data_IF_171362126536
#
_entry.id   IF_171362126536
#
_cell.length_a   1.000
_cell.length_b   1.000
_cell.length_c   1.000
_cell.angle_alpha   90.00
_cell.angle_beta   90.00
_cell.angle_gamma   90.00
#
_symmetry.space_group_name_H-M   'P 1'
#
loop_
_entity.id
_entity.type
_entity.pdbx_description
1 polymer ?
#
# COMPACT_ATOMS: atom_id res chain seq x y z
N UNK A 1 -18.77 26.29 -15.79
CA UNK A 1 -18.53 25.79 -14.48
C UNK A 1 -18.10 24.24 -14.80
N UNK A 2 -19.06 23.11 -15.55
CA UNK A 2 -19.34 21.93 -15.89
C UNK A 2 -17.32 21.38 -16.21
N UNK A 3 -16.78 22.35 -16.93
CA UNK A 3 -15.92 21.73 -17.50
C UNK A 3 -14.40 21.96 -16.37
N UNK A 4 -14.72 23.08 -15.81
CA UNK A 4 -13.46 23.05 -14.58
C UNK A 4 -13.87 21.52 -13.34
N UNK A 5 -14.69 21.36 -13.22
CA UNK A 5 -15.14 20.00 -12.51
C UNK A 5 -14.43 19.40 -12.90
N UNK A 6 -14.73 18.88 -14.13
CA UNK A 6 -14.60 17.37 -14.63
C UNK A 6 -12.63 17.67 -15.22
N UNK A 7 -12.17 18.88 -15.21
CA UNK A 7 -10.82 18.72 -15.43
C UNK A 7 -10.05 18.87 -13.99
N UNK A 8 -10.34 19.32 -12.75
CA UNK A 8 -10.36 18.68 -11.50
C UNK A 8 -10.10 17.29 -10.95
N UNK A 9 -11.28 16.65 -11.35
CA UNK A 9 -11.54 15.09 -11.22
C UNK A 9 -10.74 14.33 -12.28
N UNK A 10 -10.03 15.19 -12.85
CA UNK A 10 -9.71 14.12 -13.62
C UNK A 10 -8.35 14.03 -13.58
N UNK A 11 -7.40 15.22 -12.87
CA UNK A 11 -6.07 15.58 -12.24
C UNK A 11 -6.01 14.85 -10.84
N UNK A 12 -7.19 14.63 -9.93
CA UNK A 12 -7.21 13.83 -8.97
C UNK A 12 -7.34 12.05 -8.90
N UNK A 13 -8.19 11.45 -9.94
CA UNK A 13 -7.83 10.60 -10.87
C UNK A 13 -6.35 10.12 -10.92
N UNK A 14 -5.15 11.10 -11.76
CA UNK A 14 -4.06 10.92 -12.56
C UNK A 14 -3.15 10.75 -11.21
N UNK A 15 -3.74 11.45 -10.43
CA UNK A 15 -2.77 11.94 -8.71
C UNK A 15 -3.23 9.96 -8.36
N UNK A 16 -4.00 9.56 -7.85
CA UNK A 16 -4.31 8.60 -7.65
C UNK A 16 -4.16 7.26 -8.21
N UNK A 17 -4.15 7.39 -9.41
CA UNK A 17 -3.23 6.27 -10.47
C UNK A 17 -1.51 6.11 -10.53
N UNK A 18 -1.08 7.50 -10.25
CA UNK A 18 0.70 7.44 -9.83
C UNK A 18 0.15 6.71 -8.37
N UNK A 19 -0.20 7.12 -7.67
CA UNK A 19 -0.28 6.13 -6.33
C UNK A 19 -0.52 4.91 -6.27
N UNK A 20 -1.01 4.57 -6.92
CA UNK A 20 -1.44 2.75 -7.49
C UNK A 20 -0.29 1.93 -7.80
N UNK A 21 -0.19 2.77 -8.74
CA UNK A 21 1.48 2.49 -9.65
C UNK A 21 2.77 2.41 -8.60
N UNK A 22 2.64 3.10 -7.98
CA UNK A 22 4.02 3.38 -7.04
C UNK A 22 3.70 2.04 -5.85
N UNK A 23 2.36 2.05 -5.71
CA UNK A 23 2.75 0.72 -4.75
C UNK A 23 2.58 -0.53 -5.51
N UNK A 24 2.08 -0.89 -6.36
CA UNK A 24 2.47 -1.90 -6.69
C UNK A 24 3.49 -2.00 -7.21
N UNK A 25 4.70 -1.58 -7.73
CA UNK A 25 6.22 -1.28 -8.17
C UNK A 25 6.93 -1.86 -7.19
N UNK A 26 6.68 -0.79 -5.82
CA UNK A 26 6.90 -1.30 -4.79
C UNK A 26 6.53 -2.79 -4.20
N UNK A 27 5.29 -3.40 -3.91
CA UNK A 27 4.79 -4.33 -3.76
C UNK A 27 5.57 -5.46 -4.57
N UNK A 28 6.24 -5.28 -5.71
CA UNK A 28 6.62 -5.90 -6.81
C UNK A 28 7.90 -6.73 -6.58
N UNK A 29 8.94 -5.69 -6.20
CA UNK A 29 10.21 -5.58 -5.95
C UNK A 29 10.26 -6.65 -4.16
N UNK A 30 9.24 -6.28 -3.25
CA UNK A 30 9.48 -6.69 -2.16
C UNK A 30 8.84 -8.47 -2.29
N UNK A 31 7.96 -8.35 -3.24
CA UNK A 31 7.56 -9.79 -3.56
C UNK A 31 8.97 -10.64 -3.98
N UNK A 32 9.63 -10.09 -5.39
CA UNK A 32 11.03 -10.83 -5.80
C UNK A 32 12.08 -10.84 -4.76
N UNK A 33 11.99 -10.15 -3.89
CA UNK A 33 12.64 -10.77 -2.27
C UNK A 33 12.27 -11.99 -1.55
N UNK A 34 11.48 -12.08 -1.41
CA UNK A 34 10.43 -13.24 -0.68
C UNK A 34 11.07 -14.64 -1.51
N UNK A 35 10.76 -14.47 -3.03
CA UNK A 35 10.64 -15.55 -4.22
C UNK A 35 12.32 -15.68 -4.21
N UNK A 36 13.49 -14.83 -3.67
CA UNK A 36 14.60 -15.25 -3.43
C UNK A 36 15.26 -15.98 -2.26
N UNK A 37 14.58 -15.75 -1.17
CA UNK A 37 14.67 -16.16 0.19
C UNK A 37 13.80 -17.80 -0.07
N UNK A 38 12.57 -17.74 -0.92
CA UNK A 38 12.25 -18.75 -1.06
C UNK A 38 13.39 -19.89 -1.77
N UNK A 39 13.72 -19.48 -2.79
CA UNK A 39 14.67 -20.43 -3.65
C UNK A 39 15.69 -20.83 -3.32
N UNK A 40 16.64 -19.90 -2.75
CA UNK A 40 17.86 -19.87 -2.51
C UNK A 40 18.08 -20.27 -0.62
N UNK A 41 17.26 -20.65 -0.18
CA UNK A 41 17.49 -21.32 1.10
C UNK A 41 17.29 -22.55 1.08
N UNK A 42 18.53 -23.10 0.82
CA UNK A 42 19.11 -24.76 1.53
C UNK A 42 19.83 -24.29 2.36
N UNK A 43 19.99 -24.53 3.61
CA UNK A 43 20.50 -24.68 5.08
C UNK A 43 21.32 -26.22 4.65
N UNK A 44 22.80 -26.66 4.77
CA UNK A 44 23.15 -27.43 5.27
C UNK A 44 23.67 -27.95 6.77
N UNK A 45 23.11 -26.87 7.21
CA UNK A 45 23.55 -26.25 8.88
C UNK A 45 22.37 -26.86 9.62
N UNK A 46 22.45 -27.65 10.89
CA UNK A 46 21.47 -28.06 11.60
C UNK A 46 21.20 -27.12 12.37
N UNK A 47 19.63 -26.83 11.97
CA UNK A 47 19.32 -24.92 12.38
C UNK A 47 17.61 -25.38 13.32
N UNK A 48 17.19 -24.88 14.15
CA UNK A 48 16.34 -25.15 14.34
C UNK A 48 15.03 -25.34 13.27
N UNK A 49 13.99 -26.49 13.84
CA UNK A 49 13.07 -26.82 12.84
C UNK A 49 11.83 -25.77 13.07
N UNK A 50 12.04 -24.67 14.08
CA UNK A 50 10.97 -23.83 14.74
C UNK A 50 11.45 -22.42 13.61
N UNK A 51 12.78 -22.21 13.43
CA UNK A 51 13.13 -21.08 12.36
C UNK A 51 13.14 -21.38 11.35
N UNK A 52 13.07 -22.64 10.63
CA UNK A 52 13.02 -22.73 9.69
C UNK A 52 11.31 -22.57 8.92
N UNK A 53 9.91 -23.20 9.87
CA UNK A 53 9.36 -22.75 9.49
C UNK A 53 9.09 -21.41 9.60
N UNK A 54 8.69 -20.78 10.53
CA UNK A 54 8.92 -19.43 10.57
C UNK A 54 9.47 -18.59 9.84
N UNK A 55 10.29 -18.93 8.72
CA UNK A 55 10.73 -17.96 7.51
C UNK A 55 10.17 -18.28 6.12
N UNK A 56 9.98 -19.79 6.02
CA UNK A 56 9.23 -20.18 4.83
C UNK A 56 7.44 -19.36 5.20
N UNK A 57 6.96 -19.40 6.50
CA UNK A 57 5.78 -19.17 6.38
C UNK A 57 5.57 -17.36 6.17
N UNK A 58 6.68 -16.75 7.02
CA UNK A 58 6.61 -15.53 7.00
C UNK A 58 7.18 -15.03 5.09
N UNK A 59 8.18 -15.77 4.76
CA UNK A 59 8.23 -15.46 3.23
C UNK A 59 7.04 -15.72 1.99
N UNK A 60 6.17 -16.61 2.43
CA UNK A 60 4.97 -17.06 1.53
C UNK A 60 4.11 -16.15 2.00
N UNK A 61 3.85 -15.71 3.18
CA UNK A 61 3.10 -14.43 3.78
C UNK A 61 3.26 -13.47 2.93
N UNK A 62 4.34 -13.47 2.77
CA UNK A 62 5.29 -11.99 1.88
C UNK A 62 4.89 -11.91 0.80
N UNK A 63 5.17 -12.93 0.02
CA UNK A 63 4.82 -13.31 -1.08
C UNK A 63 3.45 -12.89 -1.75
N UNK A 64 2.47 -14.01 -0.94
CA UNK A 64 1.28 -13.62 -1.16
C UNK A 64 0.54 -12.34 -0.98
N UNK A 65 1.06 -11.96 -0.31
CA UNK A 65 0.31 -10.07 0.31
C UNK A 65 0.53 -9.27 -0.82
N UNK A 66 2.40 -9.51 -1.27
CA UNK A 66 2.59 -8.38 -1.97
C UNK A 66 1.89 -9.06 -3.96
N UNK A 67 1.88 -10.10 -3.63
CA UNK A 67 1.32 -10.22 -5.26
C UNK A 67 -0.30 -10.00 -5.15
N UNK A 68 -0.71 -10.09 -4.30
CA UNK A 68 -2.51 -9.87 -4.20
C UNK A 68 -2.32 -7.96 -4.06
N UNK A 69 -1.39 -7.36 -3.83
CA UNK A 69 -1.30 -6.21 -3.71
C UNK A 69 -0.72 -5.05 -5.08
N UNK A 70 -0.58 -6.17 -5.93
CA UNK A 70 0.23 -5.84 -7.68
C UNK A 70 -0.92 -6.15 -8.17
N UNK A 71 -1.98 -7.23 -8.13
CA UNK A 71 -3.08 -7.47 -9.08
C UNK A 71 -4.27 -6.25 -8.38
N UNK A 72 -4.62 -6.07 -7.27
CA UNK A 72 -5.42 -5.06 -6.67
C UNK A 72 -5.09 -3.88 -7.58
N UNK A 73 -4.13 -2.86 -7.30
CA UNK A 73 -3.82 -2.36 -7.83
C UNK A 73 -3.86 -2.47 -9.34
N UNK A 74 -3.04 -3.57 -9.82
CA UNK A 74 -3.31 -3.20 -11.39
C UNK A 74 -4.77 -3.37 -12.08
N UNK A 75 -5.75 -3.83 -11.47
CA UNK A 75 -7.16 -4.04 -11.66
C UNK A 75 -7.75 -2.61 -11.13
N UNK A 76 -7.65 -2.30 -10.62
CA UNK A 76 -7.95 -0.15 -9.93
C UNK A 76 -6.65 0.16 -11.27
N UNK A 77 -6.14 -0.16 -11.44
CA UNK A 77 -5.92 1.20 -12.51
C UNK A 77 -6.09 1.00 -14.13
N UNK A 78 -6.61 -0.35 -14.07
CA UNK A 78 -6.88 -0.24 -15.53
C UNK A 78 -8.67 -0.61 -15.59
N UNK A 79 -9.12 -0.85 -14.85
CA UNK A 79 -10.97 -0.92 -15.04
C UNK A 79 -11.24 1.29 -14.79
N UNK A 80 -10.40 1.72 -13.40
CA UNK A 80 -10.10 3.11 -13.37
C UNK A 80 -9.77 4.02 -15.04
N UNK A 81 -9.07 3.22 -15.31
CA UNK A 81 -8.76 3.96 -16.79
C UNK A 81 -9.61 3.61 -17.64
N UNK A 82 -10.51 2.73 -17.65
CA UNK A 82 -10.94 2.00 -18.78
C UNK A 82 -12.57 2.60 -18.68
N UNK A 83 -12.74 3.08 -17.34
CA UNK A 83 -14.04 3.76 -17.00
C UNK A 83 -13.81 5.24 -17.29
N UNK A 84 -13.28 5.55 -16.88
CA UNK A 84 -13.10 6.99 -16.92
C UNK A 84 -13.10 7.84 -18.53
N UNK A 85 -12.10 6.67 -19.65
CA UNK A 85 -12.10 7.43 -20.58
C UNK A 85 -13.39 6.74 -21.80
N UNK A 86 -13.89 5.90 -21.48
CA UNK A 86 -15.25 4.92 -22.33
C UNK A 86 -16.50 4.88 -21.89
N UNK A 87 -16.96 5.62 -20.51
CA UNK A 87 -17.91 5.58 -19.84
C UNK A 87 -18.76 7.11 -19.98
N UNK A 88 -19.82 6.41 -20.08
CA UNK A 88 -21.04 7.62 -20.69
C UNK A 88 -20.70 8.99 -19.07
N UNK A 89 -21.66 10.07 -19.43
CA UNK A 89 -21.19 11.31 -19.01
C UNK A 89 -21.31 10.93 -17.35
N UNK A 90 -20.44 11.15 -16.13
CA UNK A 90 -20.37 10.89 -15.23
C UNK A 90 -19.53 9.19 -14.31
N UNK A 91 -19.22 8.38 -15.28
CA UNK A 91 -18.52 7.41 -14.96
C UNK A 91 -17.16 7.69 -14.92
N UNK A 92 -16.60 9.36 -14.89
CA UNK A 92 -15.58 9.49 -14.15
C UNK A 92 -15.57 9.70 -12.59
N UNK A 93 -16.72 9.93 -12.31
CA UNK A 93 -16.66 10.03 -10.90
C UNK A 93 -17.29 8.84 -9.89
N UNK A 94 -17.50 7.87 -10.85
CA UNK A 94 -17.47 6.62 -10.33
C UNK A 94 -16.36 5.74 -9.87
N UNK A 95 -15.36 6.65 -11.20
CA UNK A 95 -13.99 5.56 -11.22
C UNK A 95 -13.29 6.21 -10.16
N UNK A 96 -13.50 7.61 -9.40
CA UNK A 96 -12.74 8.14 -8.61
C UNK A 96 -13.27 7.28 -6.92
N UNK A 97 -14.82 7.58 -6.82
CA UNK A 97 -15.78 6.87 -5.81
C UNK A 97 -15.35 5.29 -5.91
N UNK A 98 -15.34 4.59 -6.74
CA UNK A 98 -14.08 3.40 -6.44
C UNK A 98 -13.20 3.10 -6.09
N UNK A 99 -12.36 3.69 -6.57
CA UNK A 99 -10.74 3.96 -6.02
C UNK A 99 -10.50 4.49 -4.23
N UNK A 100 -11.66 5.16 -3.68
CA UNK A 100 -12.06 5.90 -2.58
C UNK A 100 -12.33 4.46 -1.70
N UNK A 101 -13.32 3.70 -2.21
CA UNK A 101 -14.14 2.56 -1.49
C UNK A 101 -12.77 1.67 -1.21
N UNK A 102 -12.02 1.31 -2.02
CA UNK A 102 -11.20 0.59 -2.20
C UNK A 102 -9.61 0.57 -1.35
N UNK A 103 -9.18 1.67 -1.70
CA UNK A 103 -8.10 2.11 -0.80
C UNK A 103 -7.82 2.05 0.49
N UNK A 104 -8.83 1.91 1.39
CA UNK A 104 -8.11 1.39 2.72
C UNK A 104 -7.99 -0.38 2.76
N UNK A 105 -8.73 -1.13 1.69
CA UNK A 105 -8.05 -2.81 1.48
C UNK A 105 -6.50 -2.87 0.93
N UNK A 106 -5.99 -1.57 0.15
CA UNK A 106 -5.04 -1.68 -0.73
C UNK A 106 -4.11 -1.39 0.09
N UNK A 107 -4.64 -0.41 1.05
CA UNK A 107 -3.35 0.29 2.53
C UNK A 107 -3.15 -0.93 3.47
N UNK A 108 -3.99 -1.50 3.16
CA UNK A 108 -3.86 -2.90 4.56
C UNK A 108 -3.34 -3.85 4.08
N UNK A 109 -3.54 -4.91 2.88
CA UNK A 109 -2.76 -5.17 2.52
C UNK A 109 -1.20 -4.93 2.26
N UNK A 110 -0.88 -3.54 1.99
CA UNK A 110 0.57 -3.35 1.65
C UNK A 110 1.11 -2.92 3.06
N UNK A 111 0.54 -2.72 4.18
CA UNK A 111 1.03 -2.52 5.44
C UNK A 111 1.32 -4.44 5.73
N UNK A 112 0.65 -5.44 5.22
CA UNK A 112 0.42 -6.89 6.02
C UNK A 112 2.00 -7.29 5.65
N UNK A 113 2.08 -6.72 4.38
CA UNK A 113 2.97 -7.31 3.15
C UNK A 113 4.66 -6.82 3.58
N UNK A 114 4.41 -5.26 3.92
CA UNK A 114 5.60 -4.55 4.32
C UNK A 114 5.97 -5.34 5.78
N UNK A 115 5.05 -5.56 7.15
CA UNK A 115 5.43 -6.38 8.31
C UNK A 115 5.58 -7.51 7.86
N UNK A 116 5.15 -8.57 7.35
CA UNK A 116 5.63 -9.91 6.86
C UNK A 116 6.84 -10.01 6.08
N UNK A 117 7.31 -8.77 5.23
CA UNK A 117 8.81 -8.89 4.91
C UNK A 117 9.79 -8.73 6.16
N UNK A 118 9.55 -7.29 6.71
CA UNK A 118 10.73 -7.43 8.24
C UNK A 118 10.24 -8.43 9.08
N UNK A 119 9.32 -9.31 9.40
CA UNK A 119 9.05 -10.77 9.86
C UNK A 119 10.34 -11.73 9.06
N UNK A 120 10.20 -12.07 7.65
CA UNK A 120 11.14 -12.88 7.05
C UNK A 120 12.77 -12.20 7.47
N UNK A 121 13.24 -11.43 7.15
CA UNK A 121 14.52 -10.68 7.10
C UNK A 121 14.63 -10.84 8.56
N UNK A 122 14.33 -11.21 9.67
CA UNK A 122 14.42 -11.34 10.91
C UNK A 122 14.71 -12.78 11.44
N UNK A 123 13.93 -13.48 10.67
CA UNK A 123 14.04 -15.45 10.81
C UNK A 123 15.13 -15.33 9.88
N UNK A 124 15.51 -14.70 8.62
CA UNK A 124 16.34 -14.84 7.70
C UNK A 124 17.98 -14.25 8.46
N UNK A 125 17.84 -13.27 9.27
CA UNK A 125 19.57 -12.78 10.05
C UNK A 125 19.62 -14.08 11.25
N UNK A 126 18.49 -14.45 12.02
CA UNK A 126 18.46 -15.35 12.82
C UNK A 126 19.68 -16.92 12.38
N UNK A 127 19.21 -17.04 11.62
CA UNK A 127 19.59 -18.15 10.91
C UNK A 127 21.32 -18.37 10.08
N UNK A 128 21.34 -16.74 9.89
CA UNK A 128 22.88 -16.74 8.90
C UNK A 128 23.97 -16.57 9.64
N UNK A 129 22.92 -15.40 10.93
CA UNK A 129 24.41 -14.61 11.76
C UNK A 129 24.49 -15.23 12.69
N UNK A 130 25.39 -14.83 13.23
CA UNK A 130 26.05 -14.90 14.45
C UNK A 130 25.47 -14.44 15.51
N UNK A 131 25.27 -14.39 17.01
CA UNK A 131 24.00 -14.05 17.76
C UNK A 131 24.77 -12.25 18.19
N UNK A 132 25.74 -12.40 18.14
CA UNK A 132 25.92 -10.95 18.21
C UNK A 132 25.59 -10.18 17.56
N UNK A 133 25.50 -10.40 15.74
CA UNK A 133 25.29 -9.90 14.98
C UNK A 133 23.46 -9.95 14.97
N UNK A 134 23.11 -10.98 14.75
CA UNK A 134 21.38 -10.94 14.66
C UNK A 134 21.10 -9.62 16.22
N UNK A 135 21.52 -9.36 17.37
CA UNK A 135 20.95 -9.14 18.02
C UNK A 135 20.92 -7.75 17.34
N UNK A 136 22.26 -7.02 17.39
CA UNK A 136 22.34 -5.70 16.30
C UNK A 136 21.28 -5.52 15.53
N UNK A 137 20.97 -6.59 13.92
CA UNK A 137 20.10 -6.80 13.45
C UNK A 137 19.07 -6.54 13.82
N UNK A 138 18.48 -7.44 14.99
CA UNK A 138 17.33 -7.04 15.14
C UNK A 138 16.64 -5.61 16.00
N UNK A 139 17.35 -5.46 16.64
CA UNK A 139 17.41 -4.08 17.32
C UNK A 139 17.33 -2.95 16.00
N UNK A 140 18.20 -2.71 15.10
CA UNK A 140 17.48 -1.79 13.77
C UNK A 140 16.39 -2.37 13.46
N UNK A 141 15.91 -3.22 13.10
CA UNK A 141 14.40 -3.49 12.31
C UNK A 141 13.50 -3.34 13.37
N UNK A 142 13.59 -3.63 14.49
CA UNK A 142 12.16 -3.20 16.04
C UNK A 142 12.46 -1.70 15.91
N UNK A 143 13.60 -1.34 15.53
CA UNK A 143 13.84 0.42 15.37
C UNK A 143 12.99 1.24 14.82
N UNK A 144 13.26 0.46 13.45
CA UNK A 144 12.67 0.55 12.10
C UNK A 144 11.18 0.74 12.26
N UNK A 145 10.61 -0.36 12.59
CA UNK A 145 9.66 -0.37 13.16
C UNK A 145 8.61 0.44 13.51
N UNK A 146 9.59 0.50 14.93
CA UNK A 146 8.78 1.52 15.83
C UNK A 146 8.42 3.23 15.26
N UNK A 147 9.93 3.33 14.64
CA UNK A 147 9.94 4.76 13.68
C UNK A 147 8.83 4.81 12.90
N UNK A 148 8.28 3.75 11.65
CA UNK A 148 7.27 3.53 10.88
C UNK A 148 5.68 3.74 11.82
N UNK A 149 5.89 2.90 12.91
CA UNK A 149 4.46 3.45 13.51
C UNK A 149 4.10 4.53 13.95
N UNK A 150 5.31 5.43 14.75
CA UNK A 150 5.26 6.89 15.15
C UNK A 150 5.03 8.00 13.68
N UNK A 151 5.61 7.49 12.78
CA UNK A 151 5.74 8.40 11.41
C UNK A 151 4.66 8.19 11.05
N UNK A 152 3.71 7.28 10.85
CA UNK A 152 2.19 6.91 10.34
C UNK A 152 1.46 7.41 11.62
N UNK A 153 1.65 7.21 12.87
CA UNK A 153 0.12 8.24 13.46
C UNK A 153 0.51 9.77 13.32
N UNK A 154 1.83 10.15 13.71
CA UNK A 154 1.85 11.50 13.28
C UNK A 154 1.38 12.11 12.19
N UNK A 155 1.49 11.46 10.52
CA UNK A 155 0.97 11.84 9.50
C UNK A 155 -0.21 11.97 9.38
N UNK A 156 -1.38 10.68 10.49
CA UNK A 156 -2.52 10.44 10.42
C UNK A 156 -3.12 12.00 11.17
N UNK A 157 -2.53 12.24 12.28
CA UNK A 157 -2.84 13.38 13.12
C UNK A 157 -2.50 14.31 12.43
N UNK A 158 -1.26 14.88 11.49
CA UNK A 158 -1.51 15.92 10.66
C UNK A 158 -2.22 16.27 9.63
N UNK A 159 -2.30 15.06 8.96
CA UNK A 159 -3.52 15.19 7.90
C UNK A 159 -5.11 14.31 7.88
N UNK A 160 -5.37 14.60 9.50
CA UNK A 160 -6.84 14.59 9.67
C UNK A 160 -7.70 15.72 9.47
N UNK A 161 -8.61 15.67 8.18
CA UNK A 161 -9.33 16.67 7.60
C UNK A 161 -10.30 16.36 8.78
N UNK A 162 -10.94 17.22 9.83
CA UNK A 162 -12.02 17.10 10.29
C UNK A 162 -13.02 16.92 9.49
N UNK A 163 -14.50 15.88 9.09
CA UNK A 163 -15.25 15.84 8.09
C UNK A 163 -16.17 17.17 8.36
N UNK A 164 -16.13 17.67 9.08
CA UNK A 164 -16.88 18.74 9.21
C UNK A 164 -16.00 20.27 8.57
N UNK A 165 -14.87 20.03 8.27
CA UNK A 165 -14.33 21.64 7.65
C UNK A 165 -13.52 20.85 6.17
N UNK A 166 -13.97 19.93 5.60
CA UNK A 166 -14.12 19.33 4.20
C UNK A 166 -15.09 20.04 3.41
N UNK A 167 -14.70 21.11 2.65
CA UNK A 167 -15.82 21.61 1.80
C UNK A 167 -16.25 20.28 1.00
N UNK A 168 -17.51 19.79 0.89
CA UNK A 168 -17.92 18.74 -0.12
C UNK A 168 -18.10 19.15 -1.28
N UNK A 169 -17.88 18.31 -2.32
CA UNK A 169 -18.35 19.17 -4.06
C UNK A 169 -20.04 19.35 -3.70
N UNK A 170 -20.43 18.91 -3.10
CA UNK A 170 -21.88 19.08 -2.81
C UNK A 170 -22.35 20.52 -2.23
N UNK A 171 -21.52 21.47 -1.31
CA UNK A 171 -21.51 22.48 -0.78
C UNK A 171 -21.32 23.60 -1.67
N UNK A 172 -19.44 23.05 -2.98
CA UNK A 172 -19.07 23.84 -4.00
C UNK A 172 -20.45 24.07 -4.72
N UNK A 173 -21.10 22.98 -4.65
CA UNK A 173 -22.24 23.23 -6.01
C UNK A 173 -23.60 24.07 -5.32
N UNK A 174 -23.70 24.35 -3.71
CA UNK A 174 -24.79 25.28 -3.04
C UNK A 174 -24.51 26.86 -3.49
N UNK A 175 -22.53 27.11 -2.81
CA UNK A 175 -22.25 28.10 -3.29
C UNK A 175 -22.02 29.03 -4.50
N UNK A 176 -22.01 28.08 -5.71
CA UNK A 176 -22.05 28.17 -7.05
C UNK A 176 -23.65 28.44 -7.52
N UNK A 177 -24.53 28.07 -6.82
CA UNK A 177 -25.74 28.33 -7.60
C UNK A 177 -26.89 29.38 -6.81
N UNK A 178 -25.79 29.98 -5.87
CA UNK A 178 -26.40 30.96 -4.84
C UNK A 178 -25.50 32.45 -5.42
N UNK A 179 -24.94 32.52 -6.41
CA UNK A 179 -24.39 33.40 -7.53
C UNK A 179 -25.14 34.00 -8.51
N UNK A 180 -26.55 32.99 -8.80
CA UNK A 180 -27.17 33.13 -9.92
C UNK A 180 -28.61 33.09 -9.39
N UNK A 181 -29.06 34.10 -8.41
CA UNK A 181 -30.26 34.83 -7.96
C UNK A 181 -29.58 35.83 -7.82
#
# INVERSE_FOLDING_TARGET
MARGVTRLKGKEFELHRQNLGTIGTRSAILAGFAVTVLVKFHTHTPVSRYLLFGLHTSAMLTLGANVLNIATTSLLAVCGTSLSTRGADGSMVRAVDAIYSLRRSVFLINWVGVVATMTTALFYVWIILDLAYAAVATAVVVGAFVFLRRSKALITRLFYFEKTTAIGFADLRRLAGDHRA
#
